data_IF_291148915928
#
_entry.id   IF_291148915928
#
_cell.length_a   1.000
_cell.length_b   1.000
_cell.length_c   1.000
_cell.angle_alpha   90.00
_cell.angle_beta   90.00
_cell.angle_gamma   90.00
#
_symmetry.space_group_name_H-M   'P 1'
#
loop_
_entity.id
_entity.type
_entity.pdbx_description
1 polymer ?
#
# COMPACT_ATOMS: atom_id res chain seq x y z
N UNK A 1 -17.72 9.43 7.06
CA UNK A 1 -17.55 10.76 8.15
C UNK A 1 -16.57 11.60 7.23
N UNK A 2 -17.74 12.64 6.81
CA UNK A 2 -17.46 14.13 5.95
C UNK A 2 -16.24 14.44 6.53
N UNK A 3 -15.39 15.09 6.27
CA UNK A 3 -14.33 16.17 6.44
C UNK A 3 -15.14 17.61 7.56
N UNK A 4 -14.93 18.37 8.51
CA UNK A 4 -15.57 19.25 8.53
C UNK A 4 -14.65 20.46 7.27
N UNK A 5 -15.76 21.00 7.24
CA UNK A 5 -15.70 22.54 5.84
C UNK A 5 -14.40 22.91 5.76
N UNK A 6 -13.95 23.43 6.92
CA UNK A 6 -12.54 23.87 7.03
C UNK A 6 -11.30 23.22 6.45
N UNK A 7 -11.65 21.83 6.59
CA UNK A 7 -10.36 20.51 5.99
C UNK A 7 -10.38 20.49 4.81
N UNK A 8 -11.80 20.37 3.54
CA UNK A 8 -11.50 20.37 2.50
C UNK A 8 -11.00 21.68 1.68
N UNK A 9 -10.98 22.37 2.13
CA UNK A 9 -10.56 23.74 1.66
C UNK A 9 -9.36 23.97 1.77
N UNK A 10 -8.15 23.34 2.84
CA UNK A 10 -7.00 23.26 3.39
C UNK A 10 -6.13 22.35 1.47
N UNK A 11 -6.74 21.79 1.11
CA UNK A 11 -6.17 20.64 0.30
C UNK A 11 -7.07 20.89 -1.03
N UNK A 12 -5.97 20.96 -2.33
CA UNK A 12 -6.43 20.64 -3.75
C UNK A 12 -6.23 19.16 -4.00
N UNK A 13 -7.34 18.77 -4.69
CA UNK A 13 -7.43 17.45 -5.49
C UNK A 13 -7.90 17.34 -6.56
N UNK A 14 -7.03 16.88 -7.08
CA UNK A 14 -6.84 16.43 -8.67
C UNK A 14 -6.53 15.25 -9.15
N UNK A 15 -6.86 15.04 -10.91
CA UNK A 15 -6.35 13.77 -11.22
C UNK A 15 -5.32 13.97 -11.91
N UNK A 16 -4.44 12.96 -12.14
CA UNK A 16 -2.79 13.24 -12.58
C UNK A 16 -2.47 12.03 -13.17
N UNK A 17 -1.69 12.00 -14.33
CA UNK A 17 -1.27 11.11 -14.93
C UNK A 17 0.24 11.02 -15.29
N UNK A 18 0.89 9.86 -15.44
CA UNK A 18 2.25 10.10 -15.58
C UNK A 18 2.78 8.74 -16.34
N UNK A 19 4.15 8.65 -17.12
CA UNK A 19 4.60 7.60 -17.84
C UNK A 19 5.10 6.68 -17.12
N UNK A 20 5.38 5.42 -16.93
CA UNK A 20 5.98 4.32 -16.45
C UNK A 20 7.35 4.11 -17.41
N UNK A 21 8.07 3.48 -16.48
CA UNK A 21 9.81 3.20 -17.51
C UNK A 21 10.01 1.70 -18.01
N UNK A 22 8.50 0.77 -18.18
CA UNK A 22 8.08 -0.08 -18.65
C UNK A 22 8.10 -0.30 -20.03
N UNK A 23 8.73 -1.16 -21.21
CA UNK A 23 8.43 -1.36 -22.50
C UNK A 23 7.13 -3.02 -22.59
N UNK A 24 5.70 -1.73 -23.35
CA UNK A 24 5.70 -0.61 -23.59
C UNK A 24 5.65 -0.22 -22.24
N UNK A 25 5.72 1.40 -21.78
CA UNK A 25 5.88 2.36 -21.42
C UNK A 25 4.23 2.25 -21.10
N UNK A 26 3.53 2.46 -19.49
CA UNK A 26 2.30 2.44 -19.70
C UNK A 26 1.99 3.99 -19.15
N UNK A 27 0.65 4.21 -19.60
CA UNK A 27 -0.18 5.86 -18.80
C UNK A 27 -0.77 5.72 -17.85
N UNK A 28 0.22 5.64 -16.49
CA UNK A 28 -0.83 5.24 -15.16
C UNK A 28 -1.51 6.62 -14.04
N UNK A 29 -3.01 6.55 -14.57
CA UNK A 29 -3.51 7.67 -13.65
C UNK A 29 -3.64 7.33 -11.94
N UNK A 30 -4.03 8.63 -10.99
CA UNK A 30 -4.69 8.52 -9.61
C UNK A 30 -4.96 9.59 -9.41
N UNK A 31 -5.51 9.78 -8.26
CA UNK A 31 -6.23 10.59 -7.55
C UNK A 31 -5.41 11.10 -6.76
N UNK A 32 -4.30 12.66 -6.72
CA UNK A 32 -4.01 13.40 -5.87
C UNK A 32 -4.64 14.67 -4.86
N UNK A 33 -4.02 14.30 -3.87
CA UNK A 33 -4.75 15.57 -3.09
C UNK A 33 -2.97 16.17 -2.46
N UNK A 34 -2.80 17.53 -2.45
CA UNK A 34 -2.14 17.97 -2.08
C UNK A 34 -2.19 19.01 -1.14
N UNK A 35 -1.73 20.17 -0.32
CA UNK A 35 -1.52 20.97 0.71
C UNK A 35 -1.72 22.58 -0.29
N UNK A 36 -2.67 23.31 -0.32
CA UNK A 36 -3.07 24.68 -0.62
C UNK A 36 -1.80 25.46 0.50
N UNK A 37 -1.19 24.90 1.24
CA UNK A 37 -0.47 26.00 2.29
C UNK A 37 0.84 26.54 1.37
N UNK A 38 1.15 26.00 0.47
CA UNK A 38 2.90 26.59 0.01
C UNK A 38 3.82 25.94 0.58
N UNK A 39 3.68 25.11 1.50
CA UNK A 39 4.35 24.01 1.95
C UNK A 39 5.05 22.93 1.45
N UNK A 40 5.92 22.69 1.46
CA UNK A 40 6.55 21.09 0.99
C UNK A 40 5.81 20.31 2.19
N UNK A 41 4.87 19.12 1.75
CA UNK A 41 4.23 18.04 2.32
C UNK A 41 4.84 16.76 2.08
N UNK A 42 5.36 15.97 3.31
CA UNK A 42 5.57 14.66 2.87
C UNK A 42 4.46 13.90 1.77
N UNK A 43 4.26 12.54 1.49
CA UNK A 43 3.33 12.17 0.47
C UNK A 43 3.64 10.86 0.63
N UNK A 44 2.41 10.55 0.76
CA UNK A 44 1.92 8.71 1.01
C UNK A 44 1.00 8.36 -0.64
N UNK A 45 2.11 7.62 -1.44
CA UNK A 45 1.57 6.90 -2.85
C UNK A 45 0.67 5.47 -2.12
N UNK A 46 -0.51 5.41 -2.30
CA UNK A 46 -1.34 4.55 -1.84
C UNK A 46 -1.67 3.68 -3.31
N UNK A 47 -1.43 1.97 -2.81
CA UNK A 47 -1.97 1.10 -4.16
C UNK A 47 -2.80 0.04 -4.08
N UNK A 48 -3.51 0.15 -4.52
CA UNK A 48 -4.75 -0.61 -4.42
C UNK A 48 -4.68 -2.05 -4.91
N UNK A 49 -5.64 -2.89 -3.90
CA UNK A 49 -5.60 -4.57 -4.17
C UNK A 49 -5.95 -5.02 -5.51
N UNK A 50 -6.45 -6.12 -5.62
CA UNK A 50 -6.74 -7.03 -6.74
C UNK A 50 -8.08 -6.61 -7.57
N UNK A 51 -9.02 -5.85 -6.88
CA UNK A 51 -10.39 -5.48 -7.37
C UNK A 51 -10.20 -3.84 -7.98
N UNK A 52 -9.15 -3.61 -7.81
CA UNK A 52 -8.64 -2.01 -8.35
C UNK A 52 -9.10 -1.08 -7.14
N UNK A 53 -9.34 0.74 -7.72
CA UNK A 53 -9.83 1.37 -6.73
C UNK A 53 -10.88 1.06 -6.17
N UNK A 54 -11.05 0.90 -5.05
CA UNK A 54 -12.84 0.86 -4.53
C UNK A 54 -13.08 1.48 -3.01
N UNK A 55 -12.54 2.82 -2.76
CA UNK A 55 -12.85 3.38 -1.53
C UNK A 55 -12.11 2.96 -0.36
N UNK A 56 -11.34 2.16 -0.24
CA UNK A 56 -10.24 1.87 0.92
C UNK A 56 -9.18 2.63 0.85
N UNK A 57 -8.49 2.94 -0.61
CA UNK A 57 -7.89 4.13 -0.48
C UNK A 57 -8.16 5.65 0.15
N UNK A 58 -9.09 5.94 -0.27
CA UNK A 58 -9.98 7.12 0.56
C UNK A 58 -10.10 7.40 2.18
N UNK A 59 -10.36 6.06 2.57
CA UNK A 59 -10.35 5.83 3.66
C UNK A 59 -9.19 6.16 4.94
N UNK A 60 -8.17 5.63 4.07
CA UNK A 60 -6.77 5.80 4.98
C UNK A 60 -6.37 7.46 4.42
N UNK A 61 -6.76 7.96 3.30
CA UNK A 61 -6.04 8.82 3.03
C UNK A 61 -6.85 10.05 3.49
N UNK A 62 -8.34 9.89 3.69
CA UNK A 62 -9.06 11.21 4.46
C UNK A 62 -7.91 11.78 5.66
N UNK A 63 -7.54 10.20 6.52
CA UNK A 63 -7.00 10.53 7.67
C UNK A 63 -5.33 10.83 7.50
N UNK A 64 -4.79 10.72 6.35
CA UNK A 64 -3.42 10.91 6.50
C UNK A 64 -3.19 12.25 6.26
N UNK A 65 -4.24 12.76 4.93
CA UNK A 65 -4.54 14.36 4.42
C UNK A 65 -4.59 15.30 6.14
N UNK A 66 -5.58 14.53 7.02
CA UNK A 66 -5.89 15.21 7.97
C UNK A 66 -4.69 15.28 9.45
N UNK A 67 -3.63 14.61 8.79
CA UNK A 67 -2.47 14.44 9.36
C UNK A 67 -1.03 15.43 8.88
N UNK A 68 -1.36 16.47 8.00
CA UNK A 68 -0.62 17.12 6.80
C UNK A 68 0.20 16.13 5.74
N UNK A 69 -0.39 15.12 5.81
CA UNK A 69 0.53 14.11 4.69
C UNK A 69 -0.41 14.13 3.30
N UNK A 70 0.18 14.19 2.36
CA UNK A 70 -0.53 14.39 0.95
C UNK A 70 -0.55 12.88 0.23
N UNK A 71 -1.35 12.81 -0.44
CA UNK A 71 -1.96 11.63 -0.72
C UNK A 71 -1.75 11.14 -2.39
N UNK A 72 -1.64 10.56 -3.07
CA UNK A 72 -1.49 9.79 -4.29
C UNK A 72 -2.16 8.39 -4.74
N UNK A 73 -3.42 7.96 -4.74
CA UNK A 73 -3.84 6.99 -5.06
C UNK A 73 -3.90 6.41 -6.45
N UNK A 74 -3.07 5.51 -7.26
CA UNK A 74 -2.86 5.44 -8.27
C UNK A 74 -3.94 4.42 -8.79
N UNK A 75 -4.74 4.34 -9.97
CA UNK A 75 -4.94 3.26 -10.51
C UNK A 75 -4.32 2.62 -11.74
N UNK A 76 -3.41 1.27 -11.06
CA UNK A 76 -2.64 0.28 -11.86
C UNK A 76 -3.20 -0.70 -12.71
N UNK A 77 -4.76 -0.55 -12.92
CA UNK A 77 -5.46 -1.54 -13.54
C UNK A 77 -5.89 -0.99 -14.90
N UNK A 78 -6.19 0.54 -15.04
CA UNK A 78 -7.16 1.14 -15.90
C UNK A 78 -6.29 1.02 -17.15
N UNK A 79 -4.56 1.57 -16.34
CA UNK A 79 -3.55 1.67 -17.67
C UNK A 79 -3.55 0.28 -18.46
N UNK A 80 -4.03 -0.89 -18.32
CA UNK A 80 -3.76 -2.57 -18.31
C UNK A 80 -5.10 -2.69 -19.15
N UNK A 81 -6.19 -1.97 -19.17
CA UNK A 81 -7.25 -1.99 -19.70
C UNK A 81 -7.76 -3.38 -18.98
N UNK A 82 -7.13 -3.65 -17.33
CA UNK A 82 -8.11 -5.09 -16.81
C UNK A 82 -9.04 -4.23 -16.06
N UNK A 83 -9.72 -5.46 -15.94
CA UNK A 83 -11.41 -5.26 -15.41
C UNK A 83 -10.92 -5.54 -13.89
N UNK A 84 -11.74 -6.03 -13.22
CA UNK A 84 -11.79 -6.14 -11.72
C UNK A 84 -11.71 -7.53 -11.36
N UNK A 85 -11.28 -7.82 -10.36
CA UNK A 85 -10.97 -9.58 -10.01
C UNK A 85 -9.91 -10.11 -10.01
N UNK A 86 -9.46 -11.39 -9.82
CA UNK A 86 -8.56 -12.13 -9.65
C UNK A 86 -7.91 -12.81 -11.30
N UNK A 87 -9.04 -12.90 -11.90
CA UNK A 87 -9.41 -13.23 -13.31
C UNK A 87 -8.30 -12.37 -14.64
N UNK A 88 -8.17 -11.04 -13.89
CA UNK A 88 -7.63 -9.96 -14.85
C UNK A 88 -6.86 -9.42 -14.63
N UNK A 89 -6.22 -9.39 -13.45
CA UNK A 89 -4.98 -8.50 -12.67
C UNK A 89 -3.60 -9.31 -13.82
N UNK A 90 -2.33 -8.87 -13.69
CA UNK A 90 -1.23 -9.10 -14.02
C UNK A 90 -0.87 -10.66 -13.37
N UNK A 91 0.33 -11.26 -14.05
CA UNK A 91 0.56 -12.40 -13.60
C UNK A 91 1.12 -12.93 -12.40
N UNK A 92 1.90 -11.45 -11.87
CA UNK A 92 2.85 -11.53 -11.29
C UNK A 92 2.32 -9.75 -10.75
N UNK A 93 2.93 -9.90 -9.18
CA UNK A 93 2.64 -8.39 -8.40
C UNK A 93 4.10 -7.54 -8.77
N UNK A 94 5.46 -7.82 -9.25
CA UNK A 94 6.96 -7.31 -10.07
C UNK A 94 6.67 -6.43 -11.56
N UNK A 95 5.67 -7.23 -11.75
CA UNK A 95 4.98 -6.37 -13.19
C UNK A 95 4.31 -4.74 -13.26
N UNK A 96 3.86 -4.87 -11.66
CA UNK A 96 2.78 -3.52 -11.13
C UNK A 96 4.21 -2.66 -10.55
N UNK A 97 5.41 -3.03 -10.16
CA UNK A 97 6.75 -2.54 -9.76
C UNK A 97 6.76 -1.02 -10.02
N UNK A 98 6.97 -1.18 -11.62
CA UNK A 98 7.24 -0.18 -12.55
C UNK A 98 6.16 1.29 -12.20
N UNK A 99 5.11 1.15 -11.54
CA UNK A 99 3.75 2.05 -11.53
C UNK A 99 4.60 2.78 -10.58
N UNK A 100 4.69 2.01 -9.15
CA UNK A 100 5.22 2.60 -7.62
C UNK A 100 6.26 3.66 -8.15
N UNK A 101 7.73 3.00 -8.39
CA UNK A 101 8.99 3.54 -8.86
C UNK A 101 8.35 4.73 -9.75
N UNK A 102 7.82 4.91 -10.95
CA UNK A 102 7.92 5.98 -11.85
C UNK A 102 6.53 7.25 -10.81
N UNK A 103 5.65 6.50 -10.01
CA UNK A 103 4.58 7.41 -9.14
C UNK A 103 5.47 8.34 -7.95
N UNK A 104 6.63 7.42 -7.23
CA UNK A 104 7.76 8.46 -6.61
C UNK A 104 8.48 9.34 -7.51
N UNK A 105 8.61 9.15 -8.57
CA UNK A 105 9.26 10.57 -9.67
C UNK A 105 8.72 11.46 -9.98
N UNK A 106 7.05 10.73 -10.04
CA UNK A 106 5.95 11.90 -10.28
C UNK A 106 5.49 13.08 -9.08
N UNK A 107 5.71 11.99 -7.99
CA UNK A 107 5.42 12.83 -6.77
C UNK A 107 6.58 13.89 -6.40
N UNK A 108 7.97 13.69 -6.69
CA UNK A 108 9.26 14.03 -6.74
C UNK A 108 9.03 15.46 -7.02
N UNK A 109 8.75 15.88 -7.98
CA UNK A 109 8.57 16.66 -9.28
C UNK A 109 7.00 17.53 -8.81
N UNK A 110 6.51 17.07 -7.79
CA UNK A 110 5.55 18.14 -7.69
C UNK A 110 6.27 19.18 -6.64
N UNK A 111 5.62 20.33 -6.87
CA UNK A 111 6.24 21.58 -6.04
C UNK A 111 5.71 21.61 -4.64
N UNK A 112 4.69 20.90 -4.34
CA UNK A 112 3.96 20.89 -2.80
C UNK A 112 4.72 19.65 -2.42
N UNK A 113 5.25 18.84 -2.84
CA UNK A 113 5.97 17.53 -2.37
C UNK A 113 7.31 17.83 -1.87
N UNK A 114 7.51 17.40 -0.63
CA UNK A 114 8.87 16.89 -0.14
C UNK A 114 9.47 15.22 -1.00
N UNK A 115 10.37 15.83 -1.81
CA UNK A 115 10.49 14.03 -2.20
C UNK A 115 12.11 13.31 -1.54
N UNK A 116 12.04 14.10 0.25
CA UNK A 116 12.85 13.16 0.76
C UNK A 116 11.82 12.51 1.67
N UNK A 117 10.80 12.84 1.93
CA UNK A 117 9.60 11.77 2.67
C UNK A 117 8.26 11.58 1.93
N UNK A 118 8.69 10.39 1.08
CA UNK A 118 7.88 9.75 0.29
C UNK A 118 7.37 8.04 0.88
N UNK A 119 6.45 8.13 1.71
CA UNK A 119 5.87 7.01 1.61
C UNK A 119 5.60 5.95 0.60
N UNK A 120 4.81 4.85 0.90
CA UNK A 120 3.92 3.75 0.32
C UNK A 120 2.79 3.39 1.38
N UNK A 121 1.85 3.35 0.86
CA UNK A 121 0.54 2.11 1.63
C UNK A 121 0.22 1.18 0.55
N UNK A 122 0.05 0.30 0.91
CA UNK A 122 -0.65 -0.63 0.25
C UNK A 122 -1.66 -1.81 0.31
N UNK A 123 -2.61 -2.35 -0.04
CA UNK A 123 -3.83 -3.00 0.15
C UNK A 123 -3.22 -4.77 -0.73
N UNK A 124 -3.74 -5.66 0.14
CA UNK A 124 -3.22 -6.91 -0.39
C UNK A 124 -2.38 -7.11 -1.54
N UNK A 125 -2.47 -7.13 -3.24
CA UNK A 125 -2.25 -6.66 -4.14
C UNK A 125 -1.09 -5.45 -3.49
N UNK A 126 -1.19 -4.25 -3.45
CA UNK A 126 -0.61 -3.10 -3.40
C UNK A 126 -0.05 -3.50 -1.71
N UNK A 127 -0.33 -4.01 -1.14
CA UNK A 127 0.23 -4.15 0.21
C UNK A 127 1.75 -5.27 -0.30
N UNK A 128 1.70 -6.25 -1.19
CA UNK A 128 3.06 -7.04 -2.05
C UNK A 128 3.67 -5.57 -2.43
N UNK A 129 3.46 -5.11 -3.47
CA UNK A 129 3.84 -3.81 -4.10
C UNK A 129 4.59 -2.75 -3.14
N UNK A 130 4.38 -2.65 -1.72
CA UNK A 130 4.86 -1.46 -0.79
C UNK A 130 5.80 -2.52 0.04
N UNK A 131 5.90 -4.01 -0.08
CA UNK A 131 6.93 -4.62 0.57
C UNK A 131 7.83 -4.84 -0.39
N UNK A 132 7.80 -5.05 -1.67
CA UNK A 132 8.98 -5.22 -2.59
C UNK A 132 9.53 -3.60 -2.83
N UNK A 133 8.93 -2.69 -2.97
CA UNK A 133 9.58 -1.38 -3.00
C UNK A 133 10.69 -1.17 -2.56
N UNK A 134 10.32 -1.57 -0.50
CA UNK A 134 11.36 -1.57 0.63
C UNK A 134 12.45 -3.03 -0.25
N UNK A 135 12.51 -3.17 -0.81
CA UNK A 135 13.86 -4.51 -1.36
C UNK A 135 14.53 -3.78 -2.12
N UNK A 136 15.85 -3.99 -1.96
CA UNK A 136 17.15 -3.92 -2.54
C UNK A 136 17.04 -4.44 -3.95
N UNK A 137 16.65 -5.46 -4.52
CA UNK A 137 17.10 -6.35 -5.84
C UNK A 137 16.22 -5.47 -6.81
N UNK A 138 14.38 -5.29 -6.24
CA UNK A 138 13.46 -4.39 -7.10
C UNK A 138 13.91 -3.27 -7.28
N UNK A 139 14.59 -2.71 -5.95
CA UNK A 139 14.96 -1.25 -6.38
C UNK A 139 15.58 -1.12 -7.36
N UNK A 140 17.08 -1.81 -7.35
CA UNK A 140 18.14 -1.94 -8.40
C UNK A 140 17.47 -2.26 -9.76
N UNK A 141 16.62 -2.83 -10.09
CA UNK A 141 16.06 -3.38 -10.98
C UNK A 141 14.60 -2.89 -11.90
N UNK A 142 14.22 -2.45 -11.31
CA UNK A 142 12.71 -1.59 -11.79
C UNK A 142 12.60 -0.38 -10.88
N UNK A 143 13.30 0.41 -9.80
CA UNK A 143 13.26 1.40 -9.51
C UNK A 143 14.47 2.34 -9.69
N UNK A 144 15.86 1.94 -10.39
CA UNK A 144 17.10 2.70 -10.81
C UNK A 144 16.34 4.42 -11.27
N UNK A 145 17.25 5.36 -10.05
CA UNK A 145 16.90 6.59 -10.50
C UNK A 145 15.68 7.24 -9.68
N UNK A 146 14.56 6.31 -9.65
CA UNK A 146 13.64 6.75 -8.92
C UNK A 146 13.86 7.30 -7.32
N UNK A 147 13.27 8.14 -6.64
CA UNK A 147 13.23 8.85 -5.41
C UNK A 147 12.98 7.68 -4.19
N UNK A 148 14.02 7.38 -3.56
CA UNK A 148 13.30 5.87 -2.21
C UNK A 148 11.95 6.82 -1.83
N UNK A 149 11.43 5.43 -1.46
CA UNK A 149 10.46 5.46 -0.43
C UNK A 149 10.82 5.38 1.02
N UNK A 150 11.22 6.26 2.23
CA UNK A 150 11.61 6.09 3.68
C UNK A 150 10.75 5.34 4.10
N UNK A 151 9.16 5.04 3.91
CA UNK A 151 8.55 4.55 4.59
C UNK A 151 7.41 3.31 3.93
N UNK A 152 7.47 2.16 4.56
CA UNK A 152 6.37 1.66 3.90
C UNK A 152 5.46 0.86 4.70
N UNK A 153 3.71 0.76 4.11
CA UNK A 153 3.11 -0.15 5.17
C UNK A 153 2.27 -0.81 4.26
N UNK A 154 1.85 -1.83 4.74
CA UNK A 154 1.47 -2.99 3.90
C UNK A 154 -0.10 -3.69 4.75
N UNK A 155 -1.34 -3.62 4.33
CA UNK A 155 -2.41 -4.32 4.70
C UNK A 155 -2.98 -5.73 4.17
N UNK A 156 -2.65 -6.88 4.62
CA UNK A 156 -2.72 -7.76 4.40
C UNK A 156 -2.28 -8.64 3.04
N UNK A 157 -0.85 -8.35 3.42
CA UNK A 157 0.05 -8.62 2.12
C UNK A 157 0.26 -10.12 1.52
N UNK A 158 -0.32 -10.77 2.63
CA UNK A 158 -0.27 -12.48 2.18
C UNK A 158 0.83 -12.98 2.66
N UNK A 159 1.24 -13.16 3.93
CA UNK A 159 2.06 -13.32 4.30
C UNK A 159 3.46 -15.05 3.48
N UNK A 160 2.48 -15.58 3.85
CA UNK A 160 3.33 -17.33 3.41
C UNK A 160 3.79 -16.80 2.22
N UNK A 161 3.55 -16.06 1.43
CA UNK A 161 4.26 -16.28 -0.08
C UNK A 161 5.61 -15.74 0.45
N UNK A 162 5.66 -14.82 1.01
CA UNK A 162 7.07 -14.05 0.76
C UNK A 162 8.25 -15.18 1.12
N UNK A 163 9.26 -15.44 0.75
CA UNK A 163 10.89 -16.42 0.68
C UNK A 163 10.28 -17.82 0.49
N UNK A 164 8.93 -17.90 -0.45
CA UNK A 164 8.31 -19.15 -1.06
C UNK A 164 8.10 -19.01 -2.22
N UNK A 165 7.62 -17.90 -2.84
CA UNK A 165 7.26 -17.34 -4.01
C UNK A 165 8.34 -16.80 -4.67
N UNK A 166 8.91 -17.31 -6.15
CA UNK A 166 9.93 -16.42 -6.63
C UNK A 166 9.74 -15.20 -6.56
N UNK A 167 10.83 -14.02 -6.26
CA UNK A 167 11.07 -12.80 -6.68
C UNK A 167 9.94 -12.14 -5.48
N UNK A 168 9.73 -12.75 -4.24
CA UNK A 168 8.66 -12.22 -2.88
C UNK A 168 9.84 -12.75 -1.90
N UNK A 169 10.88 -11.18 -1.99
CA UNK A 169 11.58 -12.23 -0.56
C UNK A 169 12.10 -10.36 -0.17
N UNK A 170 12.35 -10.72 1.46
CA UNK A 170 12.08 -9.69 2.16
C UNK A 170 13.73 -9.65 3.02
N UNK A 171 14.25 -10.66 1.93
CA UNK A 171 15.45 -10.76 3.08
C UNK A 171 16.66 -9.65 2.98
N UNK A 172 16.57 -8.67 1.61
CA UNK A 172 17.42 -7.94 1.67
C UNK A 172 16.74 -6.33 1.31
N UNK A 173 16.69 -5.83 2.97
CA UNK A 173 15.47 -4.82 2.66
C UNK A 173 16.36 -3.50 2.71
N UNK A 174 15.93 -2.08 2.16
CA UNK A 174 16.69 -0.93 1.98
C UNK A 174 17.20 -0.36 3.73
N UNK A 175 16.27 -1.03 4.48
CA UNK A 175 16.86 -0.30 5.90
C UNK A 175 15.52 0.90 6.40
N UNK A 176 14.24 1.09 5.30
CA UNK A 176 13.41 1.78 5.56
C UNK A 176 12.52 1.02 6.34
N UNK A 177 12.09 1.81 7.36
CA UNK A 177 10.64 1.48 8.34
C UNK A 177 10.16 0.66 7.45
N UNK A 178 8.85 -0.51 8.03
CA UNK A 178 8.16 -1.18 7.29
C UNK A 178 7.10 -1.26 8.39
N UNK A 179 5.78 -1.25 8.08
CA UNK A 179 4.42 -1.50 8.84
C UNK A 179 3.46 -2.55 8.38
N UNK A 180 3.74 -4.13 8.28
CA UNK A 180 2.87 -4.94 8.29
C UNK A 180 1.17 -4.97 9.16
N UNK A 181 0.11 -5.35 8.79
CA UNK A 181 -1.06 -5.38 9.66
C UNK A 181 -2.20 -6.17 8.76
N UNK A 182 -2.36 -7.63 9.43
CA UNK A 182 -2.67 -8.60 9.36
C UNK A 182 -3.80 -8.46 9.89
N UNK A 183 -4.93 -9.75 9.63
CA UNK A 183 -6.48 -10.47 10.70
C UNK A 183 -5.96 -11.71 10.20
N UNK A 184 -6.21 -11.97 11.73
CA UNK A 184 -5.72 -13.59 12.23
C UNK A 184 -7.36 -14.39 11.50
N UNK A 185 -8.46 -13.97 10.80
CA UNK A 185 -9.49 -14.60 10.01
C UNK A 185 -9.45 -14.33 9.24
N UNK A 186 -7.79 -13.89 8.14
CA UNK A 186 -7.65 -13.84 6.96
C UNK A 186 -7.44 -15.08 6.16
N UNK A 187 -8.23 -15.73 4.86
CA UNK A 187 -8.61 -17.04 4.53
C UNK A 187 -7.59 -17.05 3.30
N UNK A 188 -6.54 -15.91 3.73
CA UNK A 188 -5.28 -16.30 2.23
C UNK A 188 -4.08 -16.28 3.35
N UNK A 189 -4.31 -16.38 4.62
CA UNK A 189 -2.81 -16.67 5.38
C UNK A 189 -3.20 -17.29 6.39
N UNK A 190 -2.27 -18.40 7.39
CA UNK A 190 -2.42 -18.61 8.61
C UNK A 190 -2.69 -17.77 9.48
N UNK A 191 -3.30 -17.81 10.59
CA UNK A 191 -3.56 -16.74 11.96
C UNK A 191 -2.48 -16.22 12.49
N UNK A 192 -0.93 -16.99 12.15
CA UNK A 192 0.43 -16.67 12.83
C UNK A 192 1.12 -16.37 11.26
N UNK A 193 0.79 -15.95 10.09
CA UNK A 193 1.12 -16.26 9.17
C UNK A 193 2.33 -14.97 9.22
N UNK A 194 2.05 -13.80 9.94
CA UNK A 194 2.95 -12.64 9.59
C UNK A 194 3.85 -13.56 10.97
N UNK A 195 3.80 -13.83 11.89
CA UNK A 195 4.96 -14.42 12.85
C UNK A 195 6.00 -15.11 12.10
N UNK A 196 4.81 -15.88 11.58
CA UNK A 196 5.86 -17.33 10.56
C UNK A 196 6.62 -16.61 9.41
N UNK A 197 6.07 -15.40 9.14
CA UNK A 197 7.30 -14.37 8.05
C UNK A 197 8.25 -13.95 8.66
N UNK A 198 7.71 -13.29 9.63
CA UNK A 198 8.77 -12.52 10.78
C UNK A 198 10.22 -13.71 11.16
N UNK A 199 10.11 -14.62 11.68
CA UNK A 199 10.58 -15.82 12.13
C UNK A 199 11.45 -16.21 11.23
N UNK A 200 11.21 -16.56 9.25
CA UNK A 200 12.46 -16.93 8.29
C UNK A 200 13.09 -15.89 8.05
N UNK A 201 12.62 -14.61 8.33
CA UNK A 201 13.58 -13.22 7.80
C UNK A 201 15.03 -13.26 8.76
N UNK A 202 16.34 -12.62 7.88
CA UNK A 202 17.13 -12.27 8.40
C UNK A 202 17.19 -11.62 9.88
N UNK A 203 17.72 -11.22 10.70
CA UNK A 203 17.78 -10.39 11.48
C UNK A 203 18.04 -8.96 11.51
N UNK A 204 18.36 -8.47 10.54
CA UNK A 204 18.74 -7.03 10.14
C UNK A 204 17.23 -6.72 8.95
N UNK A 205 16.71 -7.59 8.74
CA UNK A 205 15.58 -7.38 7.65
C UNK A 205 14.13 -7.51 8.85
N UNK A 206 14.35 -8.25 9.92
CA UNK A 206 12.96 -8.09 10.79
C UNK A 206 13.30 -7.00 11.62
N UNK A 207 14.48 -6.21 11.91
CA UNK A 207 14.53 -5.14 13.37
C UNK A 207 14.21 -3.87 12.24
N UNK A 208 13.54 -4.09 11.36
CA UNK A 208 13.13 -2.49 10.37
C UNK A 208 11.40 -2.90 10.61
N UNK A 209 10.88 -4.05 10.39
CA UNK A 209 9.80 -4.44 10.43
C UNK A 209 8.97 -4.48 11.48
N UNK A 210 7.89 -3.61 11.78
CA UNK A 210 6.92 -3.64 13.12
C UNK A 210 5.58 -4.64 12.50
N UNK A 211 5.29 -5.17 13.23
CA UNK A 211 3.83 -6.39 12.60
C UNK A 211 2.63 -6.07 13.39
N UNK A 212 1.24 -5.70 13.20
CA UNK A 212 0.32 -5.45 13.71
C UNK A 212 -0.68 -6.76 13.52
N UNK A 213 -1.41 -7.50 14.25
CA UNK A 213 -2.41 -9.05 13.71
C UNK A 213 -3.49 -8.27 14.29
N UNK A 214 -4.83 -7.87 13.53
CA UNK A 214 -5.87 -7.34 14.16
C UNK A 214 -6.83 -9.02 14.42
N UNK A 215 -7.27 -9.02 15.52
CA UNK A 215 -8.39 -9.94 16.44
C UNK A 215 -9.44 -10.28 15.47
N UNK A 216 -9.79 -11.35 14.72
CA UNK A 216 -11.73 -11.43 14.44
C UNK A 216 -11.24 -10.78 12.51
N UNK A 217 -10.16 -10.39 12.13
CA UNK A 217 -10.18 -9.43 11.23
C UNK A 217 -10.03 -10.38 9.58
N UNK A 218 -10.76 -10.40 8.56
CA UNK A 218 -10.80 -11.33 7.81
C UNK A 218 -9.61 -10.21 6.48
N UNK A 219 -9.40 -10.79 5.70
CA UNK A 219 -9.27 -10.34 4.26
C UNK A 219 -9.63 -8.80 3.84
N UNK A 220 -8.97 -7.78 3.40
CA UNK A 220 -9.82 -6.52 2.91
C UNK A 220 -10.76 -6.42 4.02
N UNK A 221 -10.66 -6.20 5.68
CA UNK A 221 -11.53 -5.82 6.42
C UNK A 221 -11.89 -4.78 7.00
N UNK A 222 -10.83 -3.85 6.21
CA UNK A 222 -11.21 -2.15 6.22
C UNK A 222 -11.75 -1.83 4.87
N UNK A 223 -12.64 -2.94 4.36
CA UNK A 223 -13.44 -2.68 2.90
C UNK A 223 -15.21 -2.35 3.43
N UNK A 224 -15.37 -1.24 3.72
CA UNK A 224 -17.06 -0.66 3.94
C UNK A 224 -17.99 -1.09 2.78
N UNK A 225 -18.03 -2.01 2.94
CA UNK A 225 -19.32 -2.76 1.99
C UNK A 225 -20.31 -3.95 2.55
N UNK A 226 -21.26 -4.46 2.24
CA UNK A 226 -22.00 -5.46 2.47
C UNK A 226 -21.11 -6.68 2.44
N UNK A 227 -20.84 -7.56 3.58
CA UNK A 227 -20.37 -8.83 3.52
C UNK A 227 -20.39 -9.63 2.10
N UNK A 228 -19.06 -10.12 1.92
CA UNK A 228 -19.73 -10.82 0.50
C UNK A 228 -19.06 -12.27 -0.07
N UNK A 229 -19.05 -13.53 -0.74
CA UNK A 229 -18.37 -14.39 -0.46
C UNK A 229 -17.79 -14.29 -1.93
N UNK A 230 -16.36 -14.26 -1.98
CA UNK A 230 -15.64 -14.17 -3.38
C UNK A 230 -14.96 -15.88 -4.01
N UNK A 231 -14.57 -16.44 -4.89
CA UNK A 231 -13.72 -17.37 -5.15
C UNK A 231 -12.88 -16.75 -5.64
N UNK A 232 -11.55 -17.29 -4.97
CA UNK A 232 -10.39 -16.54 -5.38
C UNK A 232 -9.14 -17.51 -5.47
N UNK A 233 -8.54 -17.98 -6.75
CA UNK A 233 -7.53 -19.01 -6.83
C UNK A 233 -6.61 -18.80 -5.80
N UNK A 234 -6.22 -17.33 -5.30
CA UNK A 234 -5.16 -17.75 -4.58
C UNK A 234 -5.05 -17.75 -3.36
N UNK A 235 -6.52 -17.58 -2.57
CA UNK A 235 -6.97 -18.05 -1.30
C UNK A 235 -6.30 -19.31 -0.64
N UNK A 236 -6.45 -19.73 0.35
CA UNK A 236 -6.18 -21.31 1.08
C UNK A 236 -4.57 -20.97 1.27
N UNK A 237 -3.50 -20.49 0.87
CA UNK A 237 -2.21 -20.47 0.68
C UNK A 237 -2.30 -20.95 -0.78
N UNK A 238 -2.28 -20.82 -1.77
CA UNK A 238 -2.61 -21.17 -3.45
C UNK A 238 -3.36 -21.82 -3.73
N UNK A 239 -4.17 -22.65 -2.91
CA UNK A 239 -4.92 -24.03 -2.59
C UNK A 239 -6.46 -23.49 -3.72
N UNK A 240 -6.90 -22.32 -3.61
CA UNK A 240 -7.80 -21.27 -4.04
C UNK A 240 -9.39 -21.91 -2.81
N UNK A 241 -10.60 -21.24 -3.36
CA UNK A 241 -11.51 -21.54 -2.94
C UNK A 241 -12.57 -20.02 -2.44
N UNK A 242 -13.25 -20.41 -1.69
CA UNK A 242 -14.55 -19.53 -1.24
C UNK A 242 -13.56 -18.52 -0.05
N UNK A 243 -13.71 -17.32 -0.18
CA UNK A 243 -13.33 -16.28 0.71
C UNK A 243 -14.72 -15.20 1.20
N UNK A 244 -15.11 -15.27 2.69
CA UNK A 244 -15.41 -14.10 2.82
C UNK A 244 -14.82 -13.13 3.17
N UNK A 245 -15.35 -11.90 2.35
CA UNK A 245 -15.09 -10.88 2.66
C UNK A 245 -15.75 -9.89 3.54
N UNK A 246 -15.68 -9.32 4.85
CA UNK A 246 -16.29 -8.88 5.30
C UNK A 246 -15.68 -7.58 6.18
N UNK A 247 -16.29 -6.54 6.47
CA UNK A 247 -15.92 -4.90 7.28
C UNK A 247 -16.01 -5.67 8.40
N UNK A 248 -14.57 -5.00 9.35
CA UNK A 248 -14.59 -5.38 10.95
C UNK A 248 -14.19 -3.56 11.16
N UNK A 249 -14.85 -2.83 11.81
CA UNK A 249 -14.84 -1.66 11.49
C UNK A 249 -13.84 -1.20 12.76
N UNK A 250 -13.77 -2.13 13.43
CA UNK A 250 -12.19 -1.79 14.72
C UNK A 250 -11.37 -2.20 13.88
N UNK A 251 -10.92 -3.28 13.70
CA UNK A 251 -9.93 -3.54 12.62
C UNK A 251 -9.52 -2.25 11.31
N UNK A 252 -10.43 -2.09 10.77
CA UNK A 252 -10.20 -0.87 9.92
C UNK A 252 -9.51 0.42 10.66
N UNK A 253 -10.41 1.01 11.62
CA UNK A 253 -10.23 2.06 12.68
C UNK A 253 -8.50 1.79 13.28
N UNK A 254 -7.96 0.81 13.44
CA UNK A 254 -7.27 0.53 14.03
C UNK A 254 -5.80 0.88 13.32
N UNK A 255 -6.32 0.19 12.20
CA UNK A 255 -4.99 0.17 11.20
C UNK A 255 -4.89 1.56 10.59
N UNK A 256 -6.34 2.19 9.77
CA UNK A 256 -6.06 3.35 9.91
C UNK A 256 -4.92 4.25 10.63
N UNK A 257 -5.06 4.51 11.92
CA UNK A 257 -5.04 5.39 13.22
C UNK A 257 -3.43 4.51 13.33
N UNK A 258 -2.88 3.20 12.98
CA UNK A 258 -1.62 2.88 12.82
C UNK A 258 -0.95 3.94 11.63
N UNK A 259 -1.43 3.22 10.55
CA UNK A 259 -0.98 3.89 9.42
C UNK A 259 -0.71 5.28 9.66
N UNK A 260 -1.20 6.56 10.04
CA UNK A 260 -1.17 7.82 10.56
C UNK A 260 0.23 7.69 11.35
N UNK A 261 0.03 7.15 12.63
CA UNK A 261 1.16 7.47 13.44
C UNK A 261 2.06 6.79 13.25
N UNK A 262 2.25 5.68 11.91
CA UNK A 262 3.38 4.86 11.55
C UNK A 262 4.15 6.30 10.75
N UNK A 263 3.43 6.56 9.45
CA UNK A 263 3.86 7.61 8.73
C UNK A 263 4.28 9.00 9.56
N UNK A 264 3.48 9.25 10.50
CA UNK A 264 3.97 10.72 11.52
C UNK A 264 5.66 10.28 11.94
N UNK A 265 5.90 9.16 12.25
CA UNK A 265 7.02 8.90 13.16
C UNK A 265 8.00 8.73 11.84
N UNK A 266 8.07 8.27 10.71
CA UNK A 266 8.69 8.00 9.74
C UNK A 266 9.10 9.63 8.84
N UNK A 267 8.39 10.19 8.71
CA UNK A 267 8.61 11.39 8.33
C UNK A 267 8.88 12.79 9.33
N UNK A 268 8.95 12.97 10.50
CA UNK A 268 9.44 13.01 11.64
C UNK A 268 8.66 14.05 11.72
N UNK A 269 7.20 14.20 11.82
CA UNK A 269 6.16 15.19 12.02
C UNK A 269 5.39 14.98 13.50
N UNK A 270 6.08 16.22 14.04
CA UNK A 270 5.65 16.41 15.10
C UNK A 270 3.86 16.47 15.98
N UNK A 271 3.82 15.13 16.37
CA UNK A 271 1.81 15.76 17.03
C UNK A 271 1.43 17.09 17.20
N UNK A 272 0.72 18.30 16.56
CA UNK A 272 0.29 18.93 17.30
C UNK A 272 -0.37 18.96 18.54
#
# INVERSE_FOLDING_TARGET
MTLPPRMEADWRVSYAAFRTAGAPPLTVAGKLATPQSGERAPAVLICHGSDGVDGRGEFHALALRQAGIATFEIDMWAARGTKRGAAARPRSVPETLPDAFAAASFLAAQPEIDPMRLGVLGFSWGGVVSLLTATRPWRASRGAGAPAFVAHAALYPVCWAFEVAPGLSLAELTGAPILIQTGDADAYDDPDGLDQLLARLPAASRAVIRGVTHKGAGHGFDRDRPAQTITDPFAHKGKGGPVRMTFHREAAEAARAANVAFFHEAFGITPN
#
